data_IF_273428482302
#
_entry.id   IF_273428482302
#
_cell.length_a   1.000
_cell.length_b   1.000
_cell.length_c   1.000
_cell.angle_alpha   90.00
_cell.angle_beta   90.00
_cell.angle_gamma   90.00
#
_symmetry.space_group_name_H-M   'P 1'
#
loop_
_entity.id
_entity.type
_entity.pdbx_description
1 polymer ?
2 polymer ?
#
loop_
_entity_poly.entity_id
_entity_poly.type
_entity_poly.pdbx_seq_one_letter_code
_entity_poly.pdbx_strand_id
1 'polydeoxyribonucleotide' '(DA)(DT)' ?
#
# COMPACT_ATOMS: atom_id res chain seq x y z
N UNK D 1 -18.03 -10.77 -15.47
CA UNK D 1 -16.80 -11.59 -15.46
C UNK D 1 -15.76 -11.08 -14.44
N UNK D 2 -15.49 -9.76 -14.44
CA UNK D 2 -14.53 -9.08 -13.55
C UNK D 2 -14.52 -9.43 -12.05
N UNK D 3 -15.36 -8.74 -11.28
CA UNK D 3 -15.41 -8.93 -9.83
C UNK D 3 -16.56 -9.81 -9.33
N UNK D 4 -16.82 -9.73 -8.02
CA UNK D 4 -17.86 -10.52 -7.36
C UNK D 4 -17.73 -10.26 -5.87
N UNK D 5 -18.82 -9.79 -5.26
CA UNK D 5 -18.82 -9.49 -3.84
C UNK D 5 -19.02 -10.79 -3.06
N UNK D 6 -17.94 -11.22 -2.43
CA UNK D 6 -17.84 -12.48 -1.67
C UNK D 6 -17.99 -12.44 -0.15
N UNK D 7 -18.74 -13.39 0.39
CA UNK D 7 -18.94 -13.51 1.83
C UNK D 7 -17.92 -14.54 2.31
N UNK D 8 -17.32 -14.29 3.46
CA UNK D 8 -16.32 -15.19 4.01
C UNK D 8 -16.53 -15.48 5.49
N UNK D 9 -16.15 -16.69 5.94
CA UNK D 9 -16.29 -17.12 7.34
C UNK D 9 -15.35 -16.34 8.23
N UNK D 10 -15.56 -15.03 8.31
CA UNK D 10 -14.70 -14.16 9.10
C UNK D 10 -14.77 -14.34 10.62
N UNK D 11 -13.67 -13.99 11.31
CA UNK D 11 -13.49 -14.08 12.75
C UNK D 11 -14.49 -13.20 13.52
N UNK D 12 -14.63 -13.46 14.81
CA UNK D 12 -15.59 -12.73 15.64
C UNK D 12 -15.76 -11.23 15.37
N UNK D 13 -14.86 -10.36 15.89
CA UNK D 13 -15.20 -8.98 15.53
C UNK D 13 -14.44 -8.41 14.34
N UNK D 14 -15.13 -8.34 13.21
CA UNK D 14 -14.58 -7.80 11.98
C UNK D 14 -14.42 -6.29 12.14
N UNK D 15 -13.18 -5.86 12.34
CA UNK D 15 -12.86 -4.47 12.56
C UNK D 15 -11.96 -3.85 11.48
N UNK D 16 -11.84 -2.53 11.48
CA UNK D 16 -11.03 -1.75 10.54
C UNK D 16 -9.79 -1.15 11.25
N UNK D 17 -8.59 -1.57 10.83
CA UNK D 17 -7.35 -1.10 11.43
C UNK D 17 -6.94 0.30 10.97
N UNK D 18 -6.51 1.10 11.93
CA UNK D 18 -6.08 2.48 11.69
C UNK D 18 -4.79 2.72 12.44
N UNK D 19 -3.88 3.44 11.82
CA UNK D 19 -2.60 3.71 12.42
C UNK D 19 -2.71 4.88 13.36
N UNK D 20 -2.04 4.82 14.51
CA UNK D 20 -2.10 5.93 15.45
C UNK D 20 -0.90 6.83 15.26
N UNK D 21 -1.11 8.07 14.75
CA UNK D 21 0.07 8.91 14.57
C UNK D 21 0.93 8.99 15.82
N UNK D 22 2.09 9.64 15.69
CA UNK D 22 3.05 9.78 16.78
C UNK D 22 2.55 10.72 17.88
N UNK D 23 2.44 10.20 19.10
CA UNK D 23 1.99 11.03 20.19
C UNK D 23 0.50 10.96 20.50
N UNK D 24 -0.27 10.39 19.58
CA UNK D 24 -1.72 10.27 19.76
C UNK D 24 -2.02 9.02 20.58
N UNK D 25 -2.85 9.13 21.61
CA UNK D 25 -3.15 7.97 22.45
C UNK D 25 -4.64 7.72 22.77
N UNK D 26 -5.09 6.48 22.50
CA UNK D 26 -6.48 6.07 22.75
C UNK D 26 -6.60 4.72 23.47
N UNK D 27 -7.71 4.55 24.17
CA UNK D 27 -8.01 3.33 24.92
C UNK D 27 -9.35 2.73 24.49
N UNK D 28 -9.56 1.47 24.79
CA UNK D 28 -10.79 0.79 24.40
C UNK D 28 -12.06 1.52 24.86
N UNK D 29 -13.07 1.51 24.00
CA UNK D 29 -14.33 2.15 24.30
C UNK D 29 -14.37 3.65 24.00
N UNK D 30 -13.49 4.13 23.13
CA UNK D 30 -13.49 5.56 22.82
C UNK D 30 -13.77 5.82 21.36
N UNK D 31 -14.33 6.98 21.08
CA UNK D 31 -14.64 7.31 19.71
C UNK D 31 -13.43 7.99 19.07
N UNK D 32 -13.35 7.92 17.74
CA UNK D 32 -12.24 8.48 16.98
C UNK D 32 -12.73 8.84 15.58
N UNK D 33 -12.17 9.86 14.96
CA UNK D 33 -12.57 10.20 13.59
C UNK D 33 -11.63 9.40 12.72
N UNK D 34 -12.10 8.89 11.59
CA UNK D 34 -11.20 8.11 10.77
C UNK D 34 -11.42 8.28 9.29
N UNK D 35 -10.34 8.21 8.48
CA UNK D 35 -10.66 8.35 7.06
C UNK D 35 -11.52 7.13 6.68
N UNK D 36 -12.05 7.12 5.46
CA UNK D 36 -12.86 6.01 5.00
C UNK D 36 -12.56 6.07 3.51
N UNK D 37 -13.51 5.73 2.64
CA UNK D 37 -13.26 5.78 1.20
C UNK D 37 -12.16 6.71 0.67
N UNK D 38 -12.09 6.84 -0.66
CA UNK D 38 -11.08 7.68 -1.28
C UNK D 38 -11.14 9.10 -0.75
N UNK D 39 -12.25 9.50 -0.12
CA UNK D 39 -12.16 10.84 0.40
C UNK D 39 -12.82 11.31 1.68
N UNK D 40 -13.95 10.80 2.15
CA UNK D 40 -14.35 11.41 3.41
C UNK D 40 -14.52 10.68 4.73
N UNK D 41 -14.70 11.49 5.78
CA UNK D 41 -14.77 11.08 7.20
C UNK D 41 -15.96 10.32 7.77
N UNK D 42 -15.74 9.78 8.97
CA UNK D 42 -16.71 8.99 9.74
C UNK D 42 -16.26 8.81 11.21
N UNK D 43 -17.20 8.51 12.10
CA UNK D 43 -16.93 8.34 13.53
C UNK D 43 -17.04 6.90 13.97
N UNK D 44 -16.04 6.42 14.69
CA UNK D 44 -16.09 5.05 15.14
C UNK D 44 -15.71 4.85 16.59
N UNK D 45 -15.63 3.58 16.97
CA UNK D 45 -15.29 3.22 18.32
C UNK D 45 -14.16 2.20 18.35
N UNK D 46 -13.08 2.54 19.06
CA UNK D 46 -11.94 1.65 19.18
C UNK D 46 -12.33 0.42 20.01
N UNK D 47 -12.08 -0.78 19.51
CA UNK D 47 -12.42 -1.97 20.25
C UNK D 47 -11.25 -2.54 20.97
N UNK D 48 -10.06 -2.30 20.41
CA UNK D 48 -8.78 -2.80 20.95
C UNK D 48 -7.61 -2.10 20.27
N UNK D 49 -6.44 -2.16 20.90
CA UNK D 49 -5.24 -1.55 20.34
C UNK D 49 -4.11 -2.54 20.49
N UNK D 50 -3.61 -3.10 19.38
CA UNK D 50 -2.50 -4.05 19.44
C UNK D 50 -1.27 -3.48 18.76
N UNK D 51 -0.25 -4.32 18.62
CA UNK D 51 1.01 -3.95 17.97
C UNK D 51 1.12 -4.54 16.58
N UNK D 52 0.02 -5.09 16.08
CA UNK D 52 -0.01 -5.69 14.75
C UNK D 52 -1.38 -5.67 14.08
N UNK D 53 -1.34 -5.60 12.75
CA UNK D 53 -2.53 -5.59 11.88
C UNK D 53 -2.28 -6.58 10.77
N UNK D 54 -3.34 -7.14 10.21
CA UNK D 54 -3.20 -8.11 9.13
C UNK D 54 -2.59 -7.47 7.90
N UNK D 55 -2.45 -6.16 7.92
CA UNK D 55 -1.89 -5.48 6.76
C UNK D 55 -0.65 -4.67 7.07
N UNK D 56 0.13 -4.33 6.02
CA UNK D 56 1.33 -3.54 6.26
C UNK D 56 1.06 -2.31 7.12
N UNK D 57 1.80 -2.18 8.20
CA UNK D 57 1.62 -1.05 9.09
C UNK D 57 1.69 0.28 8.36
N UNK D 58 2.28 0.33 7.17
CA UNK D 58 2.38 1.60 6.44
C UNK D 58 1.21 1.78 5.47
N UNK D 59 0.63 0.66 5.07
CA UNK D 59 -0.49 0.66 4.14
C UNK D 59 -1.81 1.07 4.79
N UNK D 60 -1.79 1.34 6.09
CA UNK D 60 -3.00 1.73 6.82
C UNK D 60 -3.17 3.23 6.93
N UNK D 61 -4.37 3.73 6.64
CA UNK D 61 -4.67 5.16 6.78
C UNK D 61 -4.54 5.45 8.26
N UNK D 62 -4.33 6.71 8.61
CA UNK D 62 -4.14 7.02 10.01
C UNK D 62 -5.30 7.68 10.68
N UNK D 63 -5.41 7.44 11.99
CA UNK D 63 -6.48 8.04 12.79
C UNK D 63 -6.37 9.54 12.70
N UNK D 64 -7.51 10.19 12.67
CA UNK D 64 -7.52 11.63 12.58
C UNK D 64 -7.55 12.30 13.92
N UNK D 65 -8.61 12.05 14.66
CA UNK D 65 -8.80 12.67 15.94
C UNK D 65 -9.49 11.73 16.92
N UNK D 66 -9.20 11.91 18.21
CA UNK D 66 -9.78 11.08 19.25
C UNK D 66 -10.83 11.91 20.00
N UNK D 67 -12.09 11.61 19.77
CA UNK D 67 -13.20 12.33 20.39
C UNK D 67 -13.33 12.17 21.89
N UNK D 68 -12.90 11.03 22.42
CA UNK D 68 -13.04 10.81 23.85
C UNK D 68 -11.72 10.62 24.58
N UNK D 69 -11.65 11.23 25.75
CA UNK D 69 -10.49 11.16 26.63
C UNK D 69 -10.68 9.85 27.37
N UNK D 70 -11.92 9.60 27.75
CA UNK D 70 -12.25 8.38 28.47
C UNK D 70 -13.41 7.64 27.84
N UNK D 71 -13.50 6.32 28.08
CA UNK D 71 -14.55 5.45 27.55
C UNK D 71 -15.95 5.95 27.81
N UNK D 72 -16.65 6.28 26.73
CA UNK D 72 -18.02 6.76 26.77
C UNK D 72 -18.90 5.64 27.35
N UNK D 73 -18.40 4.41 27.30
CA UNK D 73 -19.13 3.27 27.83
C UNK D 73 -18.52 2.91 29.19
N UNK D 74 -19.31 2.31 30.09
CA UNK D 74 -18.83 1.90 31.40
C UNK D 74 -18.15 0.54 31.31
N UNK D 75 -17.16 0.31 32.16
CA UNK D 75 -16.42 -0.94 32.13
C UNK D 75 -17.31 -2.19 32.11
N UNK D 76 -18.44 -2.12 32.81
CA UNK D 76 -19.39 -3.23 32.86
C UNK D 76 -20.12 -3.34 31.52
N UNK D 77 -20.80 -2.25 31.18
CA UNK D 77 -21.55 -2.14 29.92
C UNK D 77 -20.73 -2.63 28.76
N UNK D 78 -19.49 -2.18 28.73
CA UNK D 78 -18.58 -2.54 27.67
C UNK D 78 -18.49 -4.05 27.59
N UNK D 79 -18.07 -4.67 28.69
CA UNK D 79 -17.92 -6.12 28.75
C UNK D 79 -19.20 -6.82 28.27
N UNK D 80 -20.36 -6.32 28.69
CA UNK D 80 -21.63 -6.92 28.27
C UNK D 80 -21.77 -6.84 26.76
N UNK D 81 -21.69 -5.62 26.25
CA UNK D 81 -21.80 -5.36 24.82
C UNK D 81 -20.95 -6.27 23.95
N UNK D 82 -19.65 -6.28 24.23
CA UNK D 82 -18.73 -7.13 23.47
C UNK D 82 -19.22 -8.56 23.56
N UNK D 83 -19.68 -8.93 24.74
CA UNK D 83 -20.18 -10.27 24.94
C UNK D 83 -21.45 -10.47 24.10
N UNK D 84 -22.44 -9.60 24.28
CA UNK D 84 -23.71 -9.69 23.54
C UNK D 84 -23.46 -9.80 22.05
N UNK D 85 -22.50 -9.04 21.56
CA UNK D 85 -22.20 -9.09 20.15
C UNK D 85 -21.67 -10.46 19.72
N UNK D 86 -20.78 -11.05 20.53
CA UNK D 86 -20.19 -12.35 20.23
C UNK D 86 -21.19 -13.50 20.39
N UNK D 87 -21.76 -13.59 21.58
CA UNK D 87 -22.70 -14.64 21.91
C UNK D 87 -23.93 -14.76 21.00
N UNK D 88 -24.43 -13.64 20.50
CA UNK D 88 -25.62 -13.64 19.65
C UNK D 88 -25.29 -13.37 18.18
N UNK D 89 -24.00 -13.29 17.87
CA UNK D 89 -23.54 -13.08 16.52
C UNK D 89 -24.03 -11.79 15.87
N UNK D 90 -23.76 -10.66 16.52
CA UNK D 90 -24.14 -9.37 15.94
C UNK D 90 -22.86 -8.58 15.67
N UNK D 91 -22.78 -7.88 14.52
CA UNK D 91 -21.58 -7.10 14.23
C UNK D 91 -21.32 -6.20 15.43
N UNK D 92 -20.11 -6.24 15.95
CA UNK D 92 -19.79 -5.44 17.11
C UNK D 92 -20.05 -3.98 16.88
N UNK D 93 -19.75 -3.51 15.68
CA UNK D 93 -19.96 -2.11 15.36
C UNK D 93 -21.43 -1.77 15.48
N UNK D 94 -22.28 -2.69 14.99
CA UNK D 94 -23.72 -2.57 15.01
C UNK D 94 -24.27 -2.47 16.43
N UNK D 95 -23.82 -3.35 17.33
CA UNK D 95 -24.31 -3.28 18.71
C UNK D 95 -23.83 -1.99 19.35
N UNK D 96 -22.53 -1.73 19.32
CA UNK D 96 -22.01 -0.51 19.95
C UNK D 96 -22.65 0.80 19.54
N UNK D 97 -22.82 1.04 18.25
CA UNK D 97 -23.39 2.31 17.86
C UNK D 97 -24.88 2.41 18.11
N UNK D 98 -25.58 1.29 18.18
CA UNK D 98 -27.01 1.35 18.44
C UNK D 98 -27.27 1.64 19.89
N UNK D 99 -26.63 0.88 20.76
CA UNK D 99 -26.81 1.06 22.19
C UNK D 99 -26.33 2.41 22.69
N UNK D 100 -25.37 3.02 22.01
CA UNK D 100 -24.87 4.31 22.45
C UNK D 100 -26.01 5.27 22.79
N UNK D 101 -26.91 5.54 21.81
CA UNK D 101 -28.05 6.45 22.02
C UNK D 101 -28.84 6.03 23.24
N UNK D 102 -29.26 4.77 23.29
CA UNK D 102 -30.00 4.24 24.42
C UNK D 102 -29.19 4.58 25.68
N UNK D 103 -28.19 3.77 26.02
CA UNK D 103 -27.37 3.99 27.23
C UNK D 103 -27.20 5.43 27.74
N UNK D 104 -26.90 6.37 26.84
CA UNK D 104 -26.69 7.76 27.22
C UNK D 104 -27.98 8.50 27.52
N UNK D 105 -28.84 8.53 26.53
CA UNK D 105 -30.12 9.20 26.62
C UNK D 105 -31.04 8.42 27.56
N UNK E 1 0.08 1.94 21.63
CA UNK E 1 0.60 1.04 20.56
C UNK E 1 0.37 1.62 19.16
N UNK E 2 0.62 0.83 18.11
CA UNK E 2 0.45 1.33 16.74
C UNK E 2 -0.89 1.16 16.02
N UNK E 3 -1.27 -0.09 15.79
CA UNK E 3 -2.51 -0.42 15.09
C UNK E 3 -3.80 -0.30 15.92
N UNK E 4 -4.65 0.66 15.57
CA UNK E 4 -5.93 0.83 16.24
C UNK E 4 -6.95 0.17 15.33
N UNK E 5 -7.48 -0.97 15.78
CA UNK E 5 -8.50 -1.71 15.04
C UNK E 5 -9.78 -0.99 15.37
N UNK E 6 -10.46 -0.43 14.39
CA UNK E 6 -11.69 0.23 14.75
C UNK E 6 -12.89 -0.24 13.96
N UNK E 7 -14.05 -0.09 14.59
CA UNK E 7 -15.32 -0.49 14.03
C UNK E 7 -16.08 0.68 13.37
N UNK E 8 -16.75 0.42 12.25
CA UNK E 8 -17.51 1.48 11.62
C UNK E 8 -18.83 0.94 11.12
N UNK E 9 -19.90 1.75 11.20
CA UNK E 9 -21.16 1.16 10.71
C UNK E 9 -21.19 0.94 9.19
N UNK E 10 -20.66 -0.22 8.85
CA UNK E 10 -20.53 -0.72 7.50
C UNK E 10 -21.89 -1.12 6.91
N UNK E 11 -21.98 -1.16 5.56
CA UNK E 11 -23.15 -1.52 4.75
C UNK E 11 -23.58 -2.94 5.11
N UNK E 12 -24.83 -3.28 4.83
CA UNK E 12 -25.33 -4.60 5.17
C UNK E 12 -24.41 -5.79 4.90
N UNK E 13 -24.19 -6.18 3.62
CA UNK E 13 -23.33 -7.32 3.33
C UNK E 13 -21.83 -7.00 3.16
N UNK E 14 -21.07 -6.98 4.24
CA UNK E 14 -19.64 -6.70 4.12
C UNK E 14 -18.98 -7.93 3.52
N UNK E 15 -18.59 -7.80 2.26
CA UNK E 15 -17.96 -8.88 1.49
C UNK E 15 -16.58 -8.53 0.94
N UNK E 16 -15.85 -9.54 0.46
CA UNK E 16 -14.53 -9.33 -0.12
C UNK E 16 -14.54 -9.56 -1.62
N UNK E 17 -14.05 -8.55 -2.36
CA UNK E 17 -14.01 -8.60 -3.81
C UNK E 17 -12.83 -9.37 -4.35
N UNK E 18 -13.07 -10.15 -5.39
CA UNK E 18 -12.02 -10.93 -6.03
C UNK E 18 -12.29 -10.95 -7.54
N UNK E 19 -11.24 -10.92 -8.35
CA UNK E 19 -11.44 -10.94 -9.79
C UNK E 19 -11.62 -12.34 -10.34
N UNK E 20 -12.51 -12.48 -11.32
CA UNK E 20 -12.72 -13.77 -11.97
C UNK E 20 -11.79 -13.80 -13.19
N UNK E 21 -10.90 -14.80 -13.25
CA UNK E 21 -9.96 -14.93 -14.36
C UNK E 21 -10.68 -15.00 -15.71
N UNK E 22 -9.94 -14.93 -16.80
CA UNK E 22 -10.56 -15.03 -18.12
C UNK E 22 -11.15 -16.41 -18.31
N UNK E 23 -12.42 -16.44 -18.68
CA UNK E 23 -13.08 -17.71 -18.95
C UNK E 23 -13.67 -18.47 -17.77
N UNK E 24 -13.44 -17.98 -16.55
CA UNK E 24 -13.98 -18.64 -15.38
C UNK E 24 -15.35 -18.03 -15.07
N UNK E 25 -16.37 -18.87 -14.92
CA UNK E 25 -17.72 -18.38 -14.67
C UNK E 25 -18.35 -18.95 -13.39
N UNK E 26 -18.87 -18.05 -12.54
CA UNK E 26 -19.52 -18.45 -11.30
C UNK E 26 -20.76 -17.63 -11.03
N UNK E 27 -21.72 -18.23 -10.32
CA UNK E 27 -22.94 -17.53 -9.95
C UNK E 27 -23.19 -17.57 -8.44
N UNK E 28 -24.13 -16.76 -7.99
CA UNK E 28 -24.48 -16.66 -6.59
C UNK E 28 -24.78 -17.99 -5.93
N UNK E 29 -24.21 -18.17 -4.73
CA UNK E 29 -24.42 -19.39 -3.98
C UNK E 29 -23.37 -20.46 -4.23
N UNK E 30 -22.35 -20.12 -5.02
CA UNK E 30 -21.29 -21.08 -5.30
C UNK E 30 -20.07 -20.88 -4.40
N UNK E 31 -19.41 -21.98 -4.07
CA UNK E 31 -18.21 -21.91 -3.23
C UNK E 31 -17.03 -21.68 -4.16
N UNK E 32 -16.05 -20.93 -3.70
CA UNK E 32 -14.84 -20.69 -4.49
C UNK E 32 -13.64 -20.69 -3.56
N UNK E 33 -12.48 -21.05 -4.10
CA UNK E 33 -11.26 -21.03 -3.30
C UNK E 33 -10.62 -19.70 -3.65
N UNK E 34 -10.09 -18.99 -2.67
CA UNK E 34 -9.49 -17.70 -2.96
C UNK E 34 -8.27 -17.35 -2.11
N UNK E 35 -7.44 -16.41 -2.59
CA UNK E 35 -6.26 -16.03 -1.82
C UNK E 35 -6.82 -15.18 -0.70
N UNK E 36 -6.00 -14.90 0.30
CA UNK E 36 -6.39 -14.02 1.38
C UNK E 36 -5.02 -13.58 1.81
N UNK E 37 -4.81 -13.09 3.02
CA UNK E 37 -3.48 -12.67 3.43
C UNK E 37 -2.30 -12.77 2.45
N UNK E 38 -1.09 -12.84 2.99
CA UNK E 38 0.12 -12.97 2.18
C UNK E 38 0.49 -14.42 1.90
N UNK E 39 0.06 -15.33 2.77
CA UNK E 39 0.33 -16.79 2.66
C UNK E 39 -0.88 -17.33 1.90
N UNK E 40 -1.94 -17.65 2.64
CA UNK E 40 -3.26 -17.83 2.04
C UNK E 40 -4.46 -18.65 1.61
N UNK E 41 -4.54 -19.96 1.48
CA UNK E 41 -5.84 -20.37 0.96
C UNK E 41 -7.06 -20.53 1.89
N UNK E 42 -8.25 -20.43 1.29
CA UNK E 42 -9.51 -20.57 2.02
C UNK E 42 -10.78 -20.63 1.15
N UNK E 43 -11.79 -21.34 1.63
CA UNK E 43 -13.07 -21.49 0.91
C UNK E 43 -14.05 -20.35 1.22
N UNK E 44 -14.73 -19.87 0.19
CA UNK E 44 -15.69 -18.80 0.36
C UNK E 44 -16.94 -19.07 -0.45
N UNK E 45 -17.94 -18.21 -0.27
CA UNK E 45 -19.20 -18.34 -0.99
C UNK E 45 -19.50 -17.03 -1.67
N UNK E 46 -19.69 -17.08 -2.98
CA UNK E 46 -19.98 -15.88 -3.73
C UNK E 46 -21.42 -15.43 -3.44
N UNK E 47 -21.53 -14.16 -3.08
CA UNK E 47 -22.80 -13.51 -2.73
C UNK E 47 -23.49 -12.85 -3.92
N UNK E 48 -22.67 -12.26 -4.79
CA UNK E 48 -23.12 -11.54 -5.99
C UNK E 48 -21.94 -11.36 -6.94
N UNK E 49 -22.23 -11.06 -8.19
CA UNK E 49 -21.19 -10.87 -9.19
C UNK E 49 -21.53 -9.56 -9.87
N UNK E 50 -20.72 -8.54 -9.59
CA UNK E 50 -20.94 -7.23 -10.16
C UNK E 50 -19.85 -6.93 -11.16
N UNK E 51 -19.95 -5.78 -11.82
CA UNK E 51 -18.95 -5.36 -12.78
C UNK E 51 -18.30 -4.11 -12.20
N UNK E 52 -18.36 -4.00 -10.87
CA UNK E 52 -17.81 -2.87 -10.14
C UNK E 52 -17.36 -3.28 -8.73
N UNK E 53 -16.16 -2.83 -8.36
CA UNK E 53 -15.58 -3.11 -7.04
C UNK E 53 -15.21 -1.76 -6.45
N UNK E 54 -15.25 -1.66 -5.13
CA UNK E 54 -14.89 -0.42 -4.46
C UNK E 54 -13.40 -0.08 -4.60
N UNK E 55 -12.63 -0.99 -5.17
CA UNK E 55 -11.19 -0.77 -5.35
C UNK E 55 -10.80 -0.99 -6.82
N UNK E 56 -9.58 -0.53 -7.23
CA UNK E 56 -9.20 -0.73 -8.64
C UNK E 56 -9.22 -2.17 -9.12
N UNK E 57 -9.79 -2.38 -10.31
CA UNK E 57 -9.91 -3.68 -10.95
C UNK E 57 -8.60 -4.44 -11.02
N UNK E 58 -7.49 -3.72 -10.88
CA UNK E 58 -6.16 -4.31 -10.99
C UNK E 58 -5.54 -4.79 -9.67
N UNK E 59 -5.72 -4.05 -8.58
CA UNK E 59 -5.09 -4.54 -7.36
C UNK E 59 -5.99 -5.43 -6.50
N UNK E 60 -6.78 -6.24 -7.21
CA UNK E 60 -7.72 -7.20 -6.64
C UNK E 60 -7.11 -8.61 -6.83
N UNK E 61 -6.90 -9.37 -5.77
CA UNK E 61 -6.36 -10.72 -5.99
C UNK E 61 -7.41 -11.44 -6.82
N UNK E 62 -7.05 -12.56 -7.45
CA UNK E 62 -8.00 -13.27 -8.31
C UNK E 62 -8.45 -14.64 -7.79
N UNK E 63 -9.69 -14.99 -8.11
CA UNK E 63 -10.23 -16.27 -7.69
C UNK E 63 -9.31 -17.39 -8.18
N UNK E 64 -9.23 -18.46 -7.39
CA UNK E 64 -8.39 -19.60 -7.75
C UNK E 64 -9.21 -20.62 -8.54
N UNK E 65 -10.20 -21.23 -7.88
CA UNK E 65 -11.04 -22.22 -8.51
C UNK E 65 -12.48 -22.16 -8.00
N UNK E 66 -13.41 -22.66 -8.82
CA UNK E 66 -14.82 -22.70 -8.47
C UNK E 66 -15.20 -24.13 -8.11
N UNK E 67 -15.49 -24.37 -6.84
CA UNK E 67 -15.84 -25.72 -6.43
C UNK E 67 -17.24 -26.20 -6.81
N UNK E 68 -18.13 -25.29 -7.20
CA UNK E 68 -19.46 -25.72 -7.58
C UNK E 68 -19.91 -25.15 -8.91
N UNK E 69 -20.61 -25.98 -9.68
CA UNK E 69 -21.10 -25.56 -10.99
C UNK E 69 -22.48 -25.01 -10.76
N UNK E 70 -23.14 -25.51 -9.72
CA UNK E 70 -24.48 -25.10 -9.39
C UNK E 70 -24.53 -24.71 -7.90
N UNK E 71 -25.40 -23.74 -7.53
CA UNK E 71 -25.54 -23.28 -6.14
C UNK E 71 -25.85 -24.39 -5.15
N UNK E 72 -24.98 -24.54 -4.15
CA UNK E 72 -25.15 -25.54 -3.11
C UNK E 72 -26.41 -25.23 -2.32
N UNK E 73 -26.89 -24.00 -2.45
CA UNK E 73 -28.09 -23.53 -1.76
C UNK E 73 -29.29 -23.52 -2.71
N UNK E 74 -30.49 -23.78 -2.16
CA UNK E 74 -31.73 -23.74 -2.95
C UNK E 74 -32.13 -22.28 -3.17
N UNK E 75 -32.68 -21.95 -4.33
CA UNK E 75 -33.09 -20.56 -4.59
C UNK E 75 -33.85 -19.97 -3.42
N UNK E 76 -34.72 -20.79 -2.83
CA UNK E 76 -35.53 -20.38 -1.68
C UNK E 76 -34.64 -20.18 -0.47
N UNK E 77 -33.96 -21.26 -0.09
CA UNK E 77 -33.04 -21.22 1.05
C UNK E 77 -32.17 -19.98 1.03
N UNK E 78 -31.58 -19.72 -0.13
CA UNK E 78 -30.71 -18.55 -0.29
C UNK E 78 -31.47 -17.27 0.04
N UNK E 79 -32.63 -17.09 -0.59
CA UNK E 79 -33.43 -15.90 -0.33
C UNK E 79 -33.63 -15.73 1.17
N UNK E 80 -33.99 -16.83 1.84
CA UNK E 80 -34.24 -16.87 3.27
C UNK E 80 -33.01 -16.46 4.05
N UNK E 81 -31.90 -17.14 3.79
CA UNK E 81 -30.67 -16.83 4.51
C UNK E 81 -30.20 -15.39 4.40
N UNK E 82 -30.22 -14.82 3.18
CA UNK E 82 -29.78 -13.43 2.99
C UNK E 82 -30.71 -12.56 3.82
N UNK E 83 -31.98 -12.95 3.88
CA UNK E 83 -32.98 -12.22 4.65
C UNK E 83 -32.59 -12.28 6.12
N UNK E 84 -32.55 -13.49 6.67
CA UNK E 84 -32.19 -13.70 8.08
C UNK E 84 -30.98 -12.86 8.44
N UNK E 85 -29.93 -13.01 7.65
CA UNK E 85 -28.74 -12.22 7.88
C UNK E 85 -29.11 -10.75 8.05
N UNK E 86 -29.85 -10.18 7.09
CA UNK E 86 -30.21 -8.76 7.21
C UNK E 86 -31.18 -8.39 8.31
N UNK E 87 -32.27 -9.13 8.41
CA UNK E 87 -33.30 -8.85 9.39
C UNK E 87 -32.88 -8.93 10.85
N UNK E 88 -32.04 -9.91 11.17
CA UNK E 88 -31.58 -10.14 12.54
C UNK E 88 -30.17 -9.62 12.82
N UNK E 89 -29.55 -8.95 11.85
CA UNK E 89 -28.22 -8.39 12.06
C UNK E 89 -27.15 -9.45 12.26
N UNK E 90 -26.99 -10.33 11.29
CA UNK E 90 -25.95 -11.34 11.41
C UNK E 90 -25.04 -11.21 10.17
N UNK E 91 -23.71 -11.33 10.35
CA UNK E 91 -22.84 -11.21 9.18
C UNK E 91 -23.16 -12.32 8.14
N UNK E 92 -23.34 -11.95 6.86
CA UNK E 92 -23.70 -12.91 5.80
C UNK E 92 -22.80 -14.15 5.82
N UNK E 93 -21.51 -13.89 5.97
CA UNK E 93 -20.52 -14.93 5.99
C UNK E 93 -20.86 -15.96 7.03
N UNK E 94 -21.10 -15.48 8.24
CA UNK E 94 -21.47 -16.35 9.36
C UNK E 94 -22.70 -17.20 9.10
N UNK E 95 -23.83 -16.57 8.75
CA UNK E 95 -25.05 -17.33 8.50
C UNK E 95 -24.79 -18.40 7.46
N UNK E 96 -24.31 -17.99 6.29
CA UNK E 96 -24.01 -18.91 5.19
C UNK E 96 -23.14 -20.13 5.59
N UNK E 97 -21.96 -19.90 6.16
CA UNK E 97 -21.08 -21.01 6.54
C UNK E 97 -21.61 -21.81 7.71
N UNK E 98 -22.13 -21.13 8.73
CA UNK E 98 -22.68 -21.88 9.83
C UNK E 98 -23.94 -22.58 9.33
N UNK E 99 -24.50 -22.05 8.23
CA UNK E 99 -25.70 -22.64 7.67
C UNK E 99 -25.42 -23.73 6.65
N UNK E 100 -24.20 -23.75 6.12
CA UNK E 100 -23.85 -24.75 5.11
C UNK E 100 -23.94 -26.17 5.62
N UNK E 101 -23.25 -26.47 6.73
CA UNK E 101 -23.28 -27.81 7.31
C UNK E 101 -24.71 -28.35 7.46
N UNK E 102 -25.51 -27.69 8.28
CA UNK E 102 -26.88 -28.11 8.51
C UNK E 102 -27.62 -28.47 7.22
N UNK E 103 -27.31 -27.77 6.13
CA UNK E 103 -27.95 -28.02 4.83
C UNK E 103 -27.54 -29.35 4.20
N UNK E 104 -26.26 -29.71 4.36
CA UNK E 104 -25.75 -30.96 3.81
C UNK E 104 -25.86 -32.10 4.83
N UNK F 1 19.87 -7.28 -24.27
CA UNK F 1 20.93 -6.24 -24.35
C UNK F 1 20.51 -4.91 -25.00
N UNK F 2 19.28 -4.44 -24.75
CA UNK F 2 18.94 -3.17 -25.39
C UNK F 2 18.83 -2.08 -24.35
N UNK F 3 19.01 -2.44 -23.09
CA UNK F 3 18.92 -1.46 -22.02
C UNK F 3 20.18 -1.43 -21.16
N UNK F 4 20.81 -0.26 -21.12
CA UNK F 4 21.99 -0.06 -20.32
C UNK F 4 21.53 0.68 -19.06
N UNK F 5 21.58 0.02 -17.91
CA UNK F 5 21.19 0.65 -16.65
C UNK F 5 22.38 1.49 -16.17
N UNK F 6 22.18 2.80 -16.14
CA UNK F 6 23.25 3.71 -15.77
C UNK F 6 23.13 4.44 -14.45
N UNK F 7 24.24 4.51 -13.75
CA UNK F 7 24.28 5.18 -12.47
C UNK F 7 24.71 6.62 -12.72
N UNK F 8 24.26 7.54 -11.86
CA UNK F 8 24.62 8.94 -12.01
C UNK F 8 24.82 9.60 -10.64
N UNK F 9 25.74 10.58 -10.58
CA UNK F 9 26.02 11.30 -9.33
C UNK F 9 24.83 12.21 -9.01
N UNK F 10 23.68 11.61 -8.69
CA UNK F 10 22.47 12.39 -8.40
C UNK F 10 22.45 13.12 -7.07
N UNK F 11 21.65 14.20 -6.99
CA UNK F 11 21.48 15.04 -5.81
C UNK F 11 20.95 14.32 -4.57
N UNK F 12 21.08 15.01 -3.44
CA UNK F 12 20.67 14.53 -2.13
C UNK F 12 19.45 13.60 -2.10
N UNK F 13 18.22 14.14 -1.97
CA UNK F 13 17.13 13.17 -1.95
C UNK F 13 16.47 12.89 -3.30
N UNK F 14 16.85 11.75 -3.89
CA UNK F 14 16.30 11.32 -5.16
C UNK F 14 14.86 10.87 -4.94
N UNK F 15 13.92 11.73 -5.33
CA UNK F 15 12.50 11.47 -5.16
C UNK F 15 11.70 11.38 -6.46
N UNK F 16 10.43 11.00 -6.34
CA UNK F 16 9.49 10.85 -7.45
C UNK F 16 8.31 11.82 -7.36
N UNK F 17 8.23 12.72 -8.35
CA UNK F 17 7.19 13.75 -8.43
C UNK F 17 5.83 13.22 -8.90
N UNK F 18 4.79 13.66 -8.20
CA UNK F 18 3.41 13.30 -8.50
C UNK F 18 2.61 14.59 -8.42
N UNK F 19 1.58 14.69 -9.24
CA UNK F 19 0.74 15.88 -9.26
C UNK F 19 -0.41 15.76 -8.28
N UNK F 20 -0.67 16.86 -7.59
CA UNK F 20 -1.75 16.96 -6.61
C UNK F 20 -3.05 17.27 -7.32
N UNK F 21 -4.06 16.40 -7.19
CA UNK F 21 -5.36 16.59 -7.83
C UNK F 21 -5.97 17.90 -7.38
N UNK F 22 -7.04 18.28 -8.06
CA UNK F 22 -7.80 19.48 -7.74
C UNK F 22 -8.41 19.32 -6.35
N UNK F 23 -8.04 20.20 -5.41
CA UNK F 23 -8.63 20.12 -4.07
C UNK F 23 -8.01 19.17 -3.07
N UNK F 24 -7.00 18.40 -3.49
CA UNK F 24 -6.35 17.48 -2.58
C UNK F 24 -5.20 18.21 -1.88
N UNK F 25 -5.06 18.00 -0.57
CA UNK F 25 -4.03 18.68 0.22
C UNK F 25 -3.16 17.76 1.09
N UNK F 26 -1.83 17.85 0.93
CA UNK F 26 -0.89 17.05 1.74
C UNK F 26 0.34 17.86 2.15
N UNK F 27 0.92 17.52 3.29
CA UNK F 27 2.10 18.22 3.73
C UNK F 27 3.19 17.19 4.02
N UNK F 28 4.40 17.69 4.24
CA UNK F 28 5.54 16.83 4.49
C UNK F 28 5.30 15.83 5.62
N UNK F 29 5.74 14.59 5.43
CA UNK F 29 5.61 13.58 6.44
C UNK F 29 4.36 12.75 6.32
N UNK F 30 3.63 12.90 5.22
CA UNK F 30 2.42 12.14 5.10
C UNK F 30 2.54 11.05 4.05
N UNK F 31 1.86 9.95 4.29
CA UNK F 31 1.88 8.86 3.34
C UNK F 31 0.77 9.09 2.30
N UNK F 32 1.02 8.69 1.06
CA UNK F 32 0.02 8.85 0.01
C UNK F 32 0.10 7.65 -0.90
N UNK F 33 -0.97 7.40 -1.64
CA UNK F 33 -0.99 6.29 -2.55
C UNK F 33 -0.65 6.88 -3.91
N UNK F 34 0.19 6.21 -4.69
CA UNK F 34 0.56 6.76 -6.01
C UNK F 34 0.71 5.70 -7.06
N UNK F 35 0.62 6.10 -8.33
CA UNK F 35 0.79 5.11 -9.38
C UNK F 35 2.29 4.89 -9.45
N UNK F 36 2.71 3.83 -10.13
CA UNK F 36 4.13 3.49 -10.32
C UNK F 36 3.97 2.59 -11.54
N UNK F 37 5.02 2.30 -12.28
CA UNK F 37 4.85 1.45 -13.45
C UNK F 37 3.59 1.69 -14.29
N UNK F 38 3.46 0.89 -15.34
CA UNK F 38 2.34 0.95 -16.28
C UNK F 38 1.09 0.27 -15.69
N UNK F 39 1.26 -0.32 -14.50
CA UNK F 39 0.20 -1.07 -13.85
C UNK F 39 -0.27 -0.71 -12.44
N UNK F 40 0.52 -1.19 -11.46
CA UNK F 40 0.26 -1.09 -10.03
C UNK F 40 0.53 0.14 -9.20
N UNK F 41 -0.11 0.15 -8.03
CA UNK F 41 0.03 1.21 -7.05
C UNK F 41 0.97 0.81 -5.91
N UNK F 42 1.33 1.78 -5.09
CA UNK F 42 2.22 1.60 -3.93
C UNK F 42 2.13 2.81 -3.01
N UNK F 43 2.60 2.65 -1.78
CA UNK F 43 2.53 3.73 -0.83
C UNK F 43 3.83 4.47 -0.65
N UNK F 44 3.74 5.79 -0.54
CA UNK F 44 4.96 6.57 -0.37
C UNK F 44 4.76 7.62 0.71
N UNK F 45 5.78 8.41 0.99
CA UNK F 45 5.70 9.46 1.99
C UNK F 45 6.18 10.75 1.34
N UNK F 46 5.40 11.81 1.41
CA UNK F 46 5.84 13.06 0.79
C UNK F 46 7.01 13.67 1.56
N UNK F 47 8.02 14.12 0.83
CA UNK F 47 9.20 14.70 1.47
C UNK F 47 9.08 16.22 1.40
N UNK F 48 8.26 16.70 0.50
CA UNK F 48 8.04 18.14 0.34
C UNK F 48 7.07 18.39 -0.81
N UNK F 49 6.65 19.64 -0.96
CA UNK F 49 5.71 20.01 -1.99
C UNK F 49 6.06 21.39 -2.53
N UNK F 50 6.55 21.45 -3.76
CA UNK F 50 6.89 22.74 -4.33
C UNK F 50 6.04 22.99 -5.56
N UNK F 51 6.32 24.10 -6.22
CA UNK F 51 5.57 24.50 -7.42
C UNK F 51 6.30 24.13 -8.70
N UNK F 52 7.32 23.29 -8.59
CA UNK F 52 8.08 22.90 -9.76
C UNK F 52 8.55 21.46 -9.75
N UNK F 53 8.58 20.86 -10.92
CA UNK F 53 9.04 19.50 -11.10
C UNK F 53 10.07 19.68 -12.20
N UNK F 54 11.14 18.91 -12.22
CA UNK F 54 12.03 19.17 -13.33
C UNK F 54 11.63 18.33 -14.53
N UNK F 55 10.31 18.14 -14.62
CA UNK F 55 9.66 17.43 -15.70
C UNK F 55 8.30 18.09 -15.99
N UNK F 56 7.82 18.01 -17.23
CA UNK F 56 6.54 18.62 -17.60
C UNK F 56 5.40 18.36 -16.61
N UNK F 57 4.81 19.44 -16.09
CA UNK F 57 3.73 19.32 -15.12
C UNK F 57 2.50 18.60 -15.68
N UNK F 58 2.55 18.27 -16.96
CA UNK F 58 1.46 17.56 -17.64
C UNK F 58 1.83 16.08 -17.72
N UNK F 59 3.11 15.83 -17.96
CA UNK F 59 3.67 14.49 -18.10
C UNK F 59 3.74 13.62 -16.82
N UNK F 60 3.30 14.14 -15.68
CA UNK F 60 3.37 13.34 -14.46
C UNK F 60 2.06 12.83 -13.93
N UNK F 61 2.06 11.54 -13.59
CA UNK F 61 0.86 10.90 -13.06
C UNK F 61 0.43 11.71 -11.84
N UNK F 62 -0.79 11.46 -11.38
CA UNK F 62 -1.31 12.20 -10.24
C UNK F 62 -1.53 11.34 -9.01
N UNK F 63 -1.35 11.93 -7.83
CA UNK F 63 -1.56 11.19 -6.60
C UNK F 63 -2.96 10.57 -6.59
N UNK F 64 -3.08 9.44 -5.92
CA UNK F 64 -4.36 8.73 -5.82
C UNK F 64 -5.10 9.17 -4.56
N UNK F 65 -4.52 8.90 -3.39
CA UNK F 65 -5.13 9.29 -2.12
C UNK F 65 -4.08 9.55 -1.04
N UNK F 66 -4.43 10.31 -0.02
CA UNK F 66 -3.48 10.56 1.05
C UNK F 66 -3.93 9.85 2.32
N UNK F 67 -3.13 8.91 2.80
CA UNK F 67 -3.47 8.16 4.00
C UNK F 67 -3.37 8.90 5.32
N UNK F 68 -2.65 10.02 5.35
CA UNK F 68 -2.47 10.79 6.58
C UNK F 68 -3.01 12.20 6.48
N UNK F 69 -3.65 12.65 7.55
CA UNK F 69 -4.21 13.98 7.64
C UNK F 69 -3.14 14.83 8.31
N UNK F 70 -2.27 14.14 9.04
CA UNK F 70 -1.16 14.79 9.71
C UNK F 70 0.04 13.85 9.67
N UNK F 71 1.27 14.41 9.71
CA UNK F 71 2.55 13.70 9.67
C UNK F 71 2.65 12.55 10.65
N UNK F 72 2.78 11.34 10.12
CA UNK F 72 2.90 10.14 10.93
C UNK F 72 4.16 10.21 11.82
N UNK F 73 5.09 11.08 11.44
CA UNK F 73 6.35 11.28 12.17
C UNK F 73 6.26 12.57 12.97
N UNK F 74 7.06 12.67 14.03
CA UNK F 74 7.09 13.90 14.83
C UNK F 74 8.04 14.91 14.19
N UNK F 75 7.72 16.19 14.33
CA UNK F 75 8.54 17.22 13.71
C UNK F 75 10.04 17.05 13.97
N UNK F 76 10.43 16.62 15.17
CA UNK F 76 11.86 16.43 15.47
C UNK F 76 12.36 15.12 14.81
N UNK F 77 11.64 14.03 15.04
CA UNK F 77 11.99 12.76 14.43
C UNK F 77 12.20 12.94 12.92
N UNK F 78 11.32 13.71 12.29
CA UNK F 78 11.40 13.98 10.86
C UNK F 78 12.76 14.68 10.59
N UNK F 79 12.97 15.81 11.22
CA UNK F 79 14.22 16.53 11.04
C UNK F 79 15.42 15.59 11.15
N UNK F 80 15.35 14.65 12.09
CA UNK F 80 16.42 13.68 12.38
C UNK F 80 16.64 12.69 11.25
N UNK F 81 15.55 12.10 10.76
CA UNK F 81 15.61 11.15 9.66
C UNK F 81 16.15 11.81 8.39
N UNK F 82 15.59 12.96 8.02
CA UNK F 82 16.06 13.63 6.83
C UNK F 82 17.54 13.90 6.96
N UNK F 83 18.00 14.19 8.17
CA UNK F 83 19.41 14.44 8.37
C UNK F 83 20.12 13.13 8.20
N UNK F 84 19.82 12.20 9.09
CA UNK F 84 20.44 10.89 9.05
C UNK F 84 20.61 10.44 7.59
N UNK F 85 19.57 10.56 6.79
CA UNK F 85 19.68 10.13 5.40
C UNK F 85 20.69 10.91 4.59
N UNK F 86 20.89 12.18 4.89
CA UNK F 86 21.84 12.95 4.13
C UNK F 86 23.27 12.81 4.66
N UNK F 87 23.42 12.96 5.96
CA UNK F 87 24.74 12.85 6.54
C UNK F 87 25.39 11.50 6.27
N UNK F 88 24.61 10.43 6.37
CA UNK F 88 25.09 9.05 6.19
C UNK F 88 24.93 8.46 4.80
N UNK F 89 24.50 9.28 3.87
CA UNK F 89 24.30 8.88 2.51
C UNK F 89 23.42 7.65 2.38
N UNK F 90 22.22 7.72 2.93
CA UNK F 90 21.30 6.59 2.78
C UNK F 90 20.05 7.11 2.07
N UNK F 91 19.51 6.32 1.13
CA UNK F 91 18.31 6.68 0.38
C UNK F 91 17.21 7.14 1.33
N UNK F 92 16.68 8.35 1.12
CA UNK F 92 15.63 8.94 1.98
C UNK F 92 14.47 7.96 2.13
N UNK F 93 14.11 7.36 1.00
CA UNK F 93 13.02 6.40 0.98
C UNK F 93 13.28 5.18 1.84
N UNK F 94 14.55 4.76 1.86
CA UNK F 94 14.98 3.62 2.66
C UNK F 94 14.83 3.98 4.15
N UNK F 95 15.39 5.12 4.56
CA UNK F 95 15.33 5.57 5.95
C UNK F 95 13.90 5.68 6.46
N UNK F 96 13.08 6.46 5.77
CA UNK F 96 11.70 6.65 6.21
C UNK F 96 10.93 5.37 6.43
N UNK F 97 10.89 4.51 5.42
CA UNK F 97 10.12 3.27 5.56
C UNK F 97 10.69 2.18 6.47
N UNK F 98 12.00 2.07 6.62
CA UNK F 98 12.51 1.06 7.52
C UNK F 98 12.29 1.53 8.94
N UNK F 99 12.38 2.84 9.13
CA UNK F 99 12.21 3.43 10.44
C UNK F 99 10.75 3.47 10.92
N UNK F 100 9.82 3.60 9.98
CA UNK F 100 8.40 3.69 10.30
C UNK F 100 7.92 2.65 11.31
N UNK F 101 8.08 1.35 10.98
CA UNK F 101 7.64 0.28 11.89
C UNK F 101 8.37 0.24 13.22
N UNK F 102 9.48 0.96 13.30
CA UNK F 102 10.26 0.95 14.51
C UNK F 102 9.92 2.14 15.34
N UNK F 103 9.78 3.29 14.69
CA UNK F 103 9.44 4.53 15.36
C UNK F 103 8.04 4.40 15.96
N UNK F 104 7.13 3.84 15.18
CA UNK F 104 5.76 3.66 15.63
C UNK F 104 5.59 2.52 16.63
N UNK F 105 5.75 2.85 17.91
CA UNK F 105 5.60 1.91 19.02
C UNK F 105 6.39 0.60 18.87
N UNK G 2 2.16 22.96 -8.26
CA UNK G 2 1.52 22.13 -7.21
C UNK G 2 1.97 20.67 -7.29
N UNK G 3 3.21 20.39 -6.86
CA UNK G 3 3.75 19.04 -6.90
C UNK G 3 4.34 18.59 -5.57
N UNK G 4 4.01 17.35 -5.18
CA UNK G 4 4.47 16.74 -3.94
C UNK G 4 5.62 15.79 -4.22
N UNK G 5 6.80 16.11 -3.68
CA UNK G 5 8.03 15.31 -3.83
C UNK G 5 7.90 14.11 -2.87
N UNK G 6 7.68 12.93 -3.44
CA UNK G 6 7.45 11.72 -2.65
C UNK G 6 8.57 10.66 -2.53
N UNK G 7 8.88 10.19 -1.32
CA UNK G 7 9.89 9.15 -1.15
C UNK G 7 9.18 7.82 -1.18
N UNK G 8 9.81 6.80 -1.76
CA UNK G 8 9.22 5.46 -1.84
C UNK G 8 10.20 4.41 -1.35
N UNK G 9 9.71 3.33 -0.74
CA UNK G 9 10.61 2.28 -0.25
C UNK G 9 11.09 1.53 -1.48
N UNK G 10 11.83 2.22 -2.33
CA UNK G 10 12.33 1.67 -3.57
C UNK G 10 13.42 0.59 -3.42
N UNK G 11 13.46 -0.38 -4.36
CA UNK G 11 14.41 -1.51 -4.42
C UNK G 11 15.88 -1.14 -4.39
N UNK G 12 16.70 -2.16 -4.08
CA UNK G 12 18.15 -2.03 -3.97
C UNK G 12 18.86 -0.98 -4.87
N UNK G 13 19.19 -1.32 -6.14
CA UNK G 13 19.87 -0.29 -6.94
C UNK G 13 18.93 0.57 -7.79
N UNK G 14 18.56 1.75 -7.27
CA UNK G 14 17.70 2.66 -8.00
C UNK G 14 18.51 3.23 -9.17
N UNK G 15 18.25 2.75 -10.38
CA UNK G 15 19.00 3.25 -11.53
C UNK G 15 18.12 3.78 -12.66
N UNK G 16 18.75 4.45 -13.62
CA UNK G 16 18.08 5.06 -14.77
C UNK G 16 18.32 4.28 -16.07
N UNK G 17 17.23 3.84 -16.70
CA UNK G 17 17.30 3.05 -17.91
C UNK G 17 17.49 3.85 -19.19
N UNK G 18 18.41 3.39 -20.04
CA UNK G 18 18.69 4.02 -21.31
C UNK G 18 18.72 2.94 -22.39
N UNK G 19 18.23 3.26 -23.57
CA UNK G 19 18.21 2.27 -24.63
C UNK G 19 19.50 2.33 -25.42
N UNK G 20 19.99 1.16 -25.77
CA UNK G 20 21.23 1.03 -26.51
C UNK G 20 20.95 0.97 -28.00
N UNK G 21 21.27 2.06 -28.73
CA UNK G 21 21.05 2.12 -30.18
C UNK G 21 21.52 0.87 -30.92
N UNK G 22 21.08 0.74 -32.17
CA UNK G 22 21.43 -0.42 -32.98
C UNK G 22 22.94 -0.48 -33.29
N UNK G 23 23.58 -1.56 -32.85
CA UNK G 23 25.01 -1.74 -33.10
C UNK G 23 25.93 -1.29 -31.97
N UNK G 24 25.34 -0.59 -30.99
CA UNK G 24 26.04 -0.06 -29.83
C UNK G 24 26.15 -1.15 -28.77
N UNK G 25 27.35 -1.53 -28.33
CA UNK G 25 27.44 -2.53 -27.26
C UNK G 25 28.31 -2.12 -26.05
N UNK G 26 27.77 -2.29 -24.84
CA UNK G 26 28.47 -1.94 -23.61
C UNK G 26 28.37 -2.99 -22.51
N UNK G 27 29.34 -2.97 -21.61
CA UNK G 27 29.40 -3.94 -20.52
C UNK G 27 29.33 -3.29 -19.12
N UNK G 28 28.98 -4.08 -18.12
CA UNK G 28 28.87 -3.58 -16.76
C UNK G 28 30.19 -2.94 -16.33
N UNK G 29 30.13 -1.81 -15.66
CA UNK G 29 31.36 -1.17 -15.22
C UNK G 29 31.90 -0.12 -16.18
N UNK G 30 31.14 0.20 -17.22
CA UNK G 30 31.61 1.18 -18.18
C UNK G 30 30.84 2.51 -18.18
N UNK G 31 31.57 3.58 -18.49
CA UNK G 31 30.99 4.92 -18.54
C UNK G 31 30.33 5.15 -19.88
N UNK G 32 29.33 6.02 -19.91
CA UNK G 32 28.63 6.32 -21.15
C UNK G 32 28.05 7.72 -20.97
N UNK G 33 27.62 8.34 -22.06
CA UNK G 33 27.00 9.67 -21.94
C UNK G 33 25.55 9.46 -22.24
N UNK G 34 24.66 10.20 -21.59
CA UNK G 34 23.25 10.01 -21.83
C UNK G 34 22.43 11.27 -21.68
N UNK G 35 21.26 11.32 -22.31
CA UNK G 35 20.50 12.56 -22.11
C UNK G 35 19.95 12.54 -20.69
N UNK G 36 19.57 13.72 -20.21
CA UNK G 36 19.00 13.85 -18.89
C UNK G 36 18.01 14.97 -19.14
N UNK G 37 17.08 15.25 -18.21
CA UNK G 37 16.11 16.33 -18.46
C UNK G 37 15.77 16.53 -19.92
N UNK G 38 14.97 17.52 -20.29
CA UNK G 38 14.75 17.66 -21.71
C UNK G 38 15.73 18.68 -22.27
N UNK G 39 16.90 18.71 -21.66
CA UNK G 39 17.95 19.65 -22.02
C UNK G 39 19.35 19.01 -22.15
N UNK G 40 20.02 18.98 -20.99
CA UNK G 40 21.40 18.54 -20.74
C UNK G 40 21.90 17.10 -20.80
N UNK G 41 23.21 16.97 -20.95
CA UNK G 41 23.89 15.69 -20.97
C UNK G 41 24.70 15.49 -19.68
N UNK G 42 25.25 14.29 -19.48
CA UNK G 42 25.99 13.95 -18.28
C UNK G 42 26.58 12.55 -18.45
N UNK G 43 27.56 12.18 -17.63
CA UNK G 43 28.15 10.86 -17.74
C UNK G 43 27.72 9.94 -16.59
N UNK G 44 27.51 8.67 -16.92
CA UNK G 44 27.11 7.70 -15.91
C UNK G 44 27.89 6.40 -16.05
N UNK G 45 27.54 5.43 -15.22
CA UNK G 45 28.21 4.15 -15.29
C UNK G 45 27.15 3.04 -15.35
N UNK G 46 27.29 2.16 -16.34
CA UNK G 46 26.38 1.03 -16.54
C UNK G 46 26.52 0.06 -15.38
N UNK G 47 25.42 -0.27 -14.76
CA UNK G 47 25.42 -1.16 -13.63
C UNK G 47 25.12 -2.57 -14.12
N UNK G 48 24.30 -2.65 -15.16
CA UNK G 48 23.92 -3.92 -15.76
C UNK G 48 23.23 -3.67 -17.09
N UNK G 49 22.94 -4.74 -17.81
CA UNK G 49 22.28 -4.65 -19.10
C UNK G 49 21.27 -5.77 -19.19
N UNK G 50 19.99 -5.43 -19.17
CA UNK G 50 18.96 -6.47 -19.27
C UNK G 50 18.19 -6.40 -20.58
N UNK G 51 17.10 -7.15 -20.64
CA UNK G 51 16.24 -7.24 -21.82
C UNK G 51 14.92 -6.54 -21.58
N UNK G 52 14.80 -5.89 -20.43
CA UNK G 52 13.57 -5.18 -20.12
C UNK G 52 13.77 -4.06 -19.13
N UNK G 53 12.90 -3.07 -19.21
CA UNK G 53 12.93 -1.96 -18.26
C UNK G 53 11.51 -1.83 -17.75
N UNK G 54 11.36 -1.22 -16.59
CA UNK G 54 10.05 -1.05 -15.98
C UNK G 54 9.20 -0.07 -16.78
N UNK G 55 9.73 0.40 -17.92
CA UNK G 55 9.03 1.36 -18.77
C UNK G 55 9.01 0.99 -20.25
N UNK G 56 8.01 1.53 -20.98
CA UNK G 56 7.86 1.28 -22.43
C UNK G 56 9.20 1.37 -23.15
N UNK G 57 9.58 0.27 -23.78
CA UNK G 57 10.83 0.12 -24.50
C UNK G 57 11.21 1.23 -25.50
N UNK G 58 10.24 2.04 -25.91
CA UNK G 58 10.54 3.13 -26.84
C UNK G 58 10.37 4.50 -26.15
N UNK G 59 9.65 4.51 -25.04
CA UNK G 59 9.38 5.71 -24.24
C UNK G 59 10.69 6.10 -23.53
N UNK G 60 11.76 5.38 -23.85
CA UNK G 60 13.07 5.54 -23.25
C UNK G 60 14.12 6.25 -24.08
N UNK G 61 14.65 7.37 -23.57
CA UNK G 61 15.71 8.09 -24.29
C UNK G 61 16.80 7.06 -24.59
N UNK G 62 17.64 7.35 -25.58
CA UNK G 62 18.67 6.42 -25.99
C UNK G 62 20.09 6.84 -25.67
N UNK G 63 20.95 5.86 -25.41
CA UNK G 63 22.35 6.11 -25.08
C UNK G 63 22.97 6.97 -26.15
N UNK G 64 23.91 7.82 -25.76
CA UNK G 64 24.55 8.69 -26.72
C UNK G 64 25.90 8.13 -27.16
N UNK G 65 26.80 7.95 -26.19
CA UNK G 65 28.13 7.46 -26.49
C UNK G 65 28.71 6.61 -25.37
N UNK G 66 29.52 5.62 -25.76
CA UNK G 66 30.18 4.69 -24.84
C UNK G 66 31.63 5.18 -24.67
N UNK G 67 31.98 5.67 -23.49
CA UNK G 67 33.32 6.20 -23.23
C UNK G 67 34.39 5.18 -22.88
N UNK G 68 34.00 4.00 -22.41
CA UNK G 68 34.98 2.97 -22.08
C UNK G 68 34.62 1.72 -22.85
N UNK G 69 35.63 1.04 -23.37
CA UNK G 69 35.37 -0.20 -24.11
C UNK G 69 35.76 -1.33 -23.18
N UNK G 70 36.27 -0.92 -22.03
CA UNK G 70 36.74 -1.83 -21.00
C UNK G 70 36.19 -1.29 -19.67
N UNK G 71 35.87 -2.18 -18.72
CA UNK G 71 35.35 -1.69 -17.43
C UNK G 71 36.44 -0.98 -16.60
N UNK G 72 36.20 0.28 -16.26
CA UNK G 72 37.13 1.12 -15.48
C UNK G 72 37.39 0.59 -14.06
N UNK G 73 36.60 -0.38 -13.65
CA UNK G 73 36.80 -0.95 -12.33
C UNK G 73 37.24 -2.39 -12.55
N UNK G 74 37.96 -2.91 -11.55
CA UNK G 74 38.46 -4.28 -11.54
C UNK G 74 37.34 -5.24 -11.24
N UNK G 75 37.41 -6.43 -11.81
CA UNK G 75 36.39 -7.45 -11.58
C UNK G 75 36.06 -7.61 -10.09
N UNK G 76 37.06 -7.49 -9.21
CA UNK G 76 36.82 -7.64 -7.77
C UNK G 76 36.30 -6.34 -7.16
N UNK G 77 37.03 -5.25 -7.36
CA UNK G 77 36.62 -3.97 -6.84
C UNK G 77 35.14 -3.75 -7.12
N UNK G 78 34.75 -4.07 -8.34
CA UNK G 78 33.38 -3.93 -8.79
C UNK G 78 32.46 -4.68 -7.84
N UNK G 79 32.67 -5.97 -7.73
CA UNK G 79 31.81 -6.75 -6.85
C UNK G 79 31.83 -6.14 -5.45
N UNK G 80 32.97 -5.64 -5.03
CA UNK G 80 33.05 -5.06 -3.69
C UNK G 80 32.12 -3.88 -3.55
N UNK G 81 32.27 -2.90 -4.42
CA UNK G 81 31.43 -1.71 -4.38
C UNK G 81 29.95 -2.03 -4.48
N UNK G 82 29.58 -2.93 -5.37
CA UNK G 82 28.18 -3.25 -5.48
C UNK G 82 27.69 -3.80 -4.16
N UNK G 83 28.57 -4.49 -3.44
CA UNK G 83 28.22 -5.07 -2.15
C UNK G 83 28.16 -3.94 -1.13
N UNK G 84 29.23 -3.16 -1.04
CA UNK G 84 29.25 -2.05 -0.10
C UNK G 84 27.97 -1.28 -0.28
N UNK G 85 27.63 -0.98 -1.52
CA UNK G 85 26.42 -0.23 -1.78
C UNK G 85 25.18 -0.87 -1.15
N UNK G 86 25.00 -2.17 -1.36
CA UNK G 86 23.83 -2.86 -0.82
C UNK G 86 23.85 -3.05 0.71
N UNK G 87 24.95 -3.56 1.24
CA UNK G 87 25.07 -3.84 2.66
C UNK G 87 24.99 -2.64 3.60
N UNK G 88 25.57 -1.52 3.18
CA UNK G 88 25.58 -0.32 4.00
C UNK G 88 24.58 0.71 3.50
N UNK G 89 23.68 0.23 2.66
CA UNK G 89 22.63 1.03 2.06
C UNK G 89 23.06 2.39 1.55
N UNK G 90 23.87 2.41 0.50
CA UNK G 90 24.27 3.68 -0.06
C UNK G 90 23.81 3.61 -1.48
N UNK G 91 23.41 4.77 -2.06
CA UNK G 91 22.94 4.79 -3.44
C UNK G 91 24.13 4.40 -4.31
N UNK G 92 23.95 3.35 -5.10
CA UNK G 92 25.02 2.82 -5.97
C UNK G 92 25.71 3.86 -6.85
N UNK G 93 24.93 4.83 -7.33
CA UNK G 93 25.50 5.87 -8.14
C UNK G 93 26.48 6.67 -7.32
N UNK G 94 26.15 6.89 -6.04
CA UNK G 94 26.97 7.63 -5.07
C UNK G 94 28.29 6.90 -4.86
N UNK G 95 28.22 5.62 -4.52
CA UNK G 95 29.41 4.82 -4.29
C UNK G 95 30.34 4.86 -5.48
N UNK G 96 29.82 4.44 -6.64
CA UNK G 96 30.64 4.40 -7.85
C UNK G 96 31.36 5.69 -8.13
N UNK G 97 30.63 6.78 -8.30
CA UNK G 97 31.28 8.03 -8.60
C UNK G 97 32.20 8.58 -7.53
N UNK G 98 32.04 8.11 -6.30
CA UNK G 98 32.90 8.60 -5.26
C UNK G 98 34.10 7.69 -5.12
N UNK G 99 33.90 6.40 -5.39
CA UNK G 99 34.96 5.38 -5.31
C UNK G 99 36.02 5.46 -6.41
N UNK G 100 35.56 5.84 -7.59
CA UNK G 100 36.40 5.98 -8.78
C UNK G 100 37.62 6.87 -8.53
N UNK G 101 37.40 8.16 -8.23
CA UNK G 101 38.55 9.05 -8.00
C UNK G 101 39.52 8.59 -6.91
N UNK G 102 38.97 8.09 -5.82
CA UNK G 102 39.82 7.63 -4.73
C UNK G 102 40.65 6.46 -5.19
N UNK G 103 40.08 5.66 -6.08
CA UNK G 103 40.77 4.49 -6.62
C UNK G 103 41.89 4.84 -7.57
N UNK G 104 42.01 6.13 -7.90
CA UNK G 104 43.05 6.59 -8.83
C UNK G 104 43.94 7.69 -8.22
#
# INVERSE_FOLDING_TARGET
MPVAHVALPVPLPRTFDYLLPEGMTVKAGCRVRVPFGKQQERIGIVVSVSDASELPLNELKAVVEVLDSEPVFTHSVWRLLLWAADYYHHPIGDVLFHALPILLR
MPVAHVALPVPLPRTFDYLLPEGMTVKAGCRVRVPFGKQQERIGIVVSVSDASELPLNELKAVVEVLDSEPVFTHSVWRLLLWAADYYHHPIGDVLFHALPILLR
MPVAHVALPVPLPRTFDYLLPEGMTVKAGCRVRVPFGKQQERIGIVVSVSDASELPLNELKAVVEVLDSEPVFTHSVWRLLLWAADYYHHPIGDVLFHALPILLR
MPVAHVALPVPLPRTFDYLLPEGMTVKAGCRVRVPFGKQQERIGIVVSVSDASELPLNELKAVVEVLDSEPVFTHSVWRLLLWAADYYHHPIGDVLFHALPILLR
#
